data_IF_312211421387
#
_entry.id   IF_312211421387
#
_cell.length_a   1.000
_cell.length_b   1.000
_cell.length_c   1.000
_cell.angle_alpha   90.00
_cell.angle_beta   90.00
_cell.angle_gamma   90.00
#
_symmetry.space_group_name_H-M   'P 1'
#
loop_
_entity.id
_entity.type
_entity.pdbx_description
1 polymer ?
#
# COMPACT_ATOMS: atom_id res chain seq x y z
N UNK A 1 11.18 -29.09 14.41
CA UNK A 1 10.95 -29.69 13.09
C UNK A 1 9.86 -30.52 13.17
N UNK A 2 8.37 -29.99 13.89
CA UNK A 2 6.84 -31.20 13.75
C UNK A 2 5.81 -30.21 13.98
N UNK A 3 5.57 -28.97 13.63
CA UNK A 3 4.93 -27.92 13.64
C UNK A 3 4.14 -27.38 13.02
N UNK A 4 4.99 -27.30 11.70
CA UNK A 4 4.45 -26.58 10.37
C UNK A 4 3.64 -27.28 9.09
N UNK A 5 4.23 -28.66 8.46
CA UNK A 5 3.60 -29.52 8.38
C UNK A 5 1.73 -29.69 8.77
N UNK A 6 1.82 -29.35 9.71
CA UNK A 6 0.45 -29.84 10.37
C UNK A 6 -0.40 -28.92 10.35
N UNK A 7 -0.27 -27.20 9.56
CA UNK A 7 -1.18 -26.61 9.28
C UNK A 7 -1.49 -26.06 7.72
N UNK A 8 -0.83 -27.21 7.54
CA UNK A 8 -1.16 -27.29 5.73
C UNK A 8 -2.07 -28.49 5.61
N UNK A 9 -2.24 -28.77 6.66
CA UNK A 9 -3.10 -30.40 6.16
C UNK A 9 -4.44 -30.08 6.51
N UNK A 10 -4.95 -29.09 6.97
CA UNK A 10 -6.15 -28.76 7.53
C UNK A 10 -6.73 -27.72 6.73
N UNK A 11 -6.50 -26.90 5.71
CA UNK A 11 -6.67 -26.21 4.60
C UNK A 11 -8.40 -27.25 3.88
N UNK A 12 -9.61 -26.34 4.04
CA UNK A 12 -10.58 -26.99 3.97
C UNK A 12 -10.79 -27.00 2.12
N UNK A 13 -11.31 -27.95 1.61
CA UNK A 13 -11.43 -28.71 0.10
C UNK A 13 -11.59 -27.69 -0.50
N UNK A 14 -11.85 -26.53 -0.46
CA UNK A 14 -12.22 -25.13 -1.36
C UNK A 14 -10.62 -25.09 -1.90
N UNK A 15 -9.71 -24.56 -1.33
CA UNK A 15 -8.70 -24.45 -1.47
C UNK A 15 -7.75 -25.50 -2.48
N UNK A 16 -8.16 -26.82 -2.26
CA UNK A 16 -7.37 -27.71 -3.71
C UNK A 16 -7.64 -27.37 -4.90
N UNK A 17 -8.92 -26.68 -5.11
CA UNK A 17 -8.72 -26.31 -6.63
C UNK A 17 -8.05 -25.10 -7.21
N UNK A 18 -7.45 -24.55 -6.45
CA UNK A 18 -6.44 -23.18 -7.06
C UNK A 18 -5.19 -23.86 -7.60
N UNK A 19 -4.64 -25.25 -7.06
CA UNK A 19 -3.79 -25.76 -6.97
C UNK A 19 -3.15 -26.68 -8.21
N UNK A 20 -4.26 -26.43 -9.49
CA UNK A 20 -3.98 -27.14 -10.18
C UNK A 20 -3.09 -26.24 -11.59
N UNK A 21 -1.84 -25.88 -11.26
CA UNK A 21 -0.81 -25.65 -12.09
C UNK A 21 0.29 -26.54 -12.23
N UNK A 22 1.12 -26.99 -12.84
CA UNK A 22 2.63 -27.67 -12.86
C UNK A 22 3.85 -27.03 -11.63
N UNK A 23 4.04 -27.61 -10.47
CA UNK A 23 4.35 -27.11 -9.32
C UNK A 23 6.10 -27.30 -9.85
N UNK A 24 6.44 -26.48 -9.95
CA UNK A 24 7.97 -25.87 -9.91
C UNK A 24 8.13 -25.90 -8.40
N UNK A 25 8.94 -26.23 -7.56
CA UNK A 25 8.79 -26.30 -6.10
C UNK A 25 9.39 -25.15 -5.48
N UNK A 26 8.88 -24.14 -5.92
CA UNK A 26 9.15 -22.71 -5.32
C UNK A 26 8.99 -22.73 -4.04
N UNK A 27 9.74 -22.04 -2.88
CA UNK A 27 8.63 -21.97 -1.44
C UNK A 27 8.71 -23.43 -0.63
N UNK A 28 9.11 -24.69 -0.91
CA UNK A 28 8.77 -25.75 -0.11
C UNK A 28 10.24 -25.86 0.53
N UNK A 29 10.50 -27.00 1.34
CA UNK A 29 11.31 -27.61 2.24
C UNK A 29 12.54 -26.06 2.16
N UNK A 30 13.99 -25.92 2.25
CA UNK A 30 14.91 -25.02 2.60
C UNK A 30 14.37 -23.86 1.47
N UNK A 31 13.65 -23.83 0.74
CA UNK A 31 13.41 -22.62 -0.20
C UNK A 31 12.23 -21.98 0.20
N UNK A 32 11.50 -22.59 1.27
CA UNK A 32 10.52 -21.79 2.12
C UNK A 32 11.03 -20.32 3.04
N UNK A 33 12.23 -20.79 3.52
CA UNK A 33 12.59 -19.29 3.90
C UNK A 33 13.24 -18.45 2.90
N UNK A 34 13.46 -18.98 1.48
CA UNK A 34 13.62 -17.50 0.38
C UNK A 34 12.55 -17.09 0.15
N UNK A 35 11.26 -16.90 0.45
CA UNK A 35 10.09 -16.69 0.04
C UNK A 35 9.22 -16.10 1.14
N UNK A 36 8.45 -14.49 1.05
CA UNK A 36 7.89 -14.08 1.56
C UNK A 36 6.70 -14.97 2.39
N UNK A 37 6.54 -15.24 3.76
CA UNK A 37 5.19 -16.13 3.76
C UNK A 37 4.21 -15.10 3.02
N UNK A 38 3.17 -16.55 2.86
CA UNK A 38 1.36 -16.25 2.82
C UNK A 38 1.00 -15.63 4.10
N UNK A 39 -0.16 -14.74 4.04
CA UNK A 39 -1.20 -14.73 4.43
C UNK A 39 -0.85 -13.46 6.01
N UNK A 40 0.00 -12.98 5.76
CA UNK A 40 0.11 -11.64 6.69
C UNK A 40 -0.62 -11.03 7.41
N UNK A 41 -1.07 -10.62 8.30
CA UNK A 41 -1.87 -10.19 8.98
C UNK A 41 -2.07 -8.77 8.84
N UNK A 42 -1.78 -7.83 7.71
CA UNK A 42 -2.00 -6.99 7.30
C UNK A 42 -3.44 -6.00 7.53
N UNK A 43 -3.69 -4.59 7.67
CA UNK A 43 -4.64 -3.77 7.81
C UNK A 43 -5.78 -4.22 6.74
N UNK A 44 -6.82 -4.66 6.66
CA UNK A 44 -7.47 -4.89 6.13
C UNK A 44 -8.60 -3.64 5.66
N UNK A 45 -9.25 -4.07 4.38
CA UNK A 45 -9.99 -2.71 3.78
C UNK A 45 -11.23 -3.23 3.03
N UNK A 46 -11.88 -3.25 3.77
CA UNK A 46 -13.69 -3.72 3.83
C UNK A 46 -14.44 -2.81 3.56
N UNK A 47 -15.69 -2.94 2.47
CA UNK A 47 -16.40 -1.95 1.85
C UNK A 47 -18.00 -3.01 2.23
N UNK A 48 -18.81 -2.76 2.72
CA UNK A 48 -19.85 -3.61 2.74
C UNK A 48 -21.30 -2.83 1.44
N UNK A 49 -22.25 -3.39 1.09
CA UNK A 49 -23.23 -2.94 0.98
C UNK A 49 -24.72 -3.79 1.90
N UNK A 50 -24.91 -3.79 2.63
CA UNK A 50 -25.87 -4.14 3.52
C UNK A 50 -27.19 -4.65 2.86
N UNK A 51 -27.50 -3.95 2.23
CA UNK A 51 -28.91 -4.11 1.65
C UNK A 51 -28.74 -5.63 0.73
N UNK A 52 -27.67 -5.43 0.69
CA UNK A 52 -27.46 -6.63 -0.45
C UNK A 52 -26.47 -8.10 0.39
N UNK A 53 -26.51 -7.92 1.04
CA UNK A 53 -25.22 -9.07 2.27
C UNK A 53 -23.89 -8.69 1.49
N UNK A 54 -23.78 -7.88 1.34
CA UNK A 54 -21.88 -7.92 0.59
C UNK A 54 -20.72 -7.56 0.94
N UNK A 55 -19.91 -7.87 0.82
CA UNK A 55 -18.77 -7.35 1.67
C UNK A 55 -17.57 -7.71 0.79
N UNK A 56 -17.26 -6.89 0.31
CA UNK A 56 -15.80 -6.97 -0.70
C UNK A 56 -14.52 -6.24 0.49
N UNK A 57 -13.45 -7.31 0.24
CA UNK A 57 -12.09 -7.04 0.34
C UNK A 57 -11.44 -6.28 -0.57
N UNK A 58 -10.81 -4.67 -0.39
CA UNK A 58 -10.32 -3.98 -1.50
C UNK A 58 -8.65 -4.20 -1.34
N UNK A 59 -8.29 -5.13 -2.03
CA UNK A 59 -6.94 -5.33 -2.14
C UNK A 59 -6.09 -4.26 -3.34
N UNK A 60 -5.17 -3.40 -2.63
CA UNK A 60 -4.81 -2.18 -3.18
C UNK A 60 -4.15 -2.77 -4.58
N UNK A 61 -4.33 -2.40 -5.32
CA UNK A 61 -4.04 -2.38 -7.35
C UNK A 61 -4.67 -3.94 -7.86
N UNK A 62 -5.48 -4.82 -7.15
CA UNK A 62 -6.16 -5.54 -7.55
C UNK A 62 -7.41 -5.15 -7.84
N UNK A 63 -8.20 -3.80 -8.70
CA UNK A 63 -9.67 -3.50 -8.71
C UNK A 63 -9.93 -2.88 -7.74
N UNK A 64 -9.39 -2.48 -7.02
CA UNK A 64 -9.49 -1.69 -5.50
C UNK A 64 -10.56 -0.61 -5.17
N UNK A 65 -9.91 0.22 -6.44
CA UNK A 65 -10.46 1.78 -6.45
C UNK A 65 -12.57 1.36 -7.08
N UNK A 66 -12.24 0.65 -8.20
CA UNK A 66 -13.59 -0.01 -8.82
C UNK A 66 -14.12 -0.94 -7.77
N UNK A 67 -13.60 -1.39 -7.20
CA UNK A 67 -14.79 -2.67 -6.64
C UNK A 67 -14.89 -1.56 -5.05
N UNK A 68 -14.24 -0.23 -4.76
CA UNK A 68 -14.44 0.63 -3.63
C UNK A 68 -15.95 1.66 -4.67
N UNK A 69 -15.85 1.50 -5.72
CA UNK A 69 -16.79 2.45 -5.66
C UNK A 69 -18.29 1.49 -6.34
N UNK A 70 -18.13 0.48 -6.90
CA UNK A 70 -19.22 -0.28 -6.63
C UNK A 70 -19.80 -0.88 -5.38
N UNK A 71 -19.33 -1.16 -4.42
CA UNK A 71 -19.63 -1.61 -2.99
C UNK A 71 -20.18 0.20 -2.44
N UNK A 72 -20.19 1.61 -2.91
CA UNK A 72 -20.50 2.12 -2.20
C UNK A 72 -21.98 2.82 -3.10
N UNK A 73 -21.79 2.46 -4.62
CA UNK A 73 -23.27 2.98 -5.08
C UNK A 73 -24.19 1.65 -4.62
N UNK A 74 -23.58 0.44 -4.52
CA UNK A 74 -24.57 -0.80 -4.04
C UNK A 74 -25.19 -0.24 -2.41
N UNK A 75 -24.17 0.89 -1.52
CA UNK A 75 -24.47 1.17 0.08
C UNK A 75 -25.91 1.72 -0.42
N UNK A 76 -26.04 3.12 -1.13
CA UNK A 76 -26.65 4.31 -1.16
C UNK A 76 -26.81 4.48 -2.71
N UNK A 77 -27.80 3.98 -3.63
CA UNK A 77 -27.82 3.62 -4.85
C UNK A 77 -28.48 5.05 -5.03
N UNK A 78 -29.53 5.42 -4.83
CA UNK A 78 -29.87 6.99 -4.70
C UNK A 78 -28.97 8.20 -4.19
N UNK A 79 -28.61 8.19 -3.20
CA UNK A 79 -27.79 9.30 -2.69
C UNK A 79 -26.54 9.08 -3.90
N UNK A 80 -26.04 8.09 -4.29
CA UNK A 80 -25.08 8.07 -5.50
C UNK A 80 -25.53 8.64 -6.37
N UNK A 81 -26.60 8.39 -7.26
CA UNK A 81 -27.13 8.53 -8.34
C UNK A 81 -27.46 10.14 -8.26
N UNK A 82 -28.31 10.88 -7.47
CA UNK A 82 -28.53 12.17 -7.38
C UNK A 82 -27.81 13.34 -6.93
N UNK A 83 -26.31 12.73 -6.65
CA UNK A 83 -25.09 13.10 -6.35
C UNK A 83 -24.43 13.22 -7.51
N UNK A 84 -24.72 12.96 -8.64
CA UNK A 84 -24.75 12.81 -10.68
C UNK A 84 -22.94 12.65 -10.48
N UNK A 85 -23.05 11.17 -9.82
CA UNK A 85 -21.68 11.01 -9.47
C UNK A 85 -21.54 9.46 -10.86
N UNK A 86 -20.06 9.17 -11.19
CA UNK A 86 -20.19 8.06 -11.59
C UNK A 86 -19.03 7.26 -10.90
N UNK A 87 -18.77 5.77 -11.37
CA UNK A 87 -18.09 4.90 -10.46
C UNK A 87 -16.63 4.96 -10.64
N UNK A 88 -16.09 6.09 -12.06
CA UNK A 88 -14.69 6.38 -12.09
C UNK A 88 -13.93 7.74 -11.56
N UNK A 89 -15.53 8.52 -10.29
CA UNK A 89 -14.98 9.70 -10.08
C UNK A 89 -15.03 9.33 -8.62
N UNK A 90 -15.33 8.40 -7.95
CA UNK A 90 -15.26 8.12 -6.64
C UNK A 90 -13.65 7.49 -6.48
N UNK A 91 -12.62 9.08 -6.89
CA UNK A 91 -11.36 8.80 -6.73
C UNK A 91 -10.74 9.20 -5.02
N UNK A 92 -9.95 8.72 -4.66
CA UNK A 92 -9.36 8.84 -2.97
C UNK A 92 -8.81 10.71 -3.43
N UNK A 93 -8.85 11.22 -3.89
CA UNK A 93 -7.56 12.14 -4.34
C UNK A 93 -8.07 13.03 -5.59
N UNK A 94 -9.39 14.06 -4.81
CA UNK A 94 -9.55 14.87 -5.57
C UNK A 94 -9.23 16.46 -5.35
N UNK A 95 -8.53 17.33 -6.04
CA UNK A 95 -7.96 18.62 -5.31
C UNK A 95 -9.20 19.24 -4.49
N UNK A 96 -8.69 20.40 -4.22
CA UNK A 96 -9.55 20.87 -2.64
C UNK A 96 -10.07 22.46 -4.06
N UNK A 97 -10.78 22.25 -4.85
CA UNK A 97 -11.23 23.75 -5.84
C UNK A 97 -12.61 23.13 -6.52
N UNK A 98 -12.93 22.88 -5.56
CA UNK A 98 -14.57 22.79 -5.41
C UNK A 98 -14.80 22.36 -4.42
N UNK A 99 -16.57 23.16 -3.75
CA UNK A 99 -17.17 22.18 -2.58
C UNK A 99 -17.39 21.23 -2.97
N UNK A 100 -16.70 19.88 -3.90
CA UNK A 100 -17.27 18.86 -3.95
C UNK A 100 -16.66 17.69 -3.12
N UNK A 101 -17.64 17.60 -2.06
CA UNK A 101 -17.31 16.72 -1.22
C UNK A 101 -16.30 15.71 -0.88
N UNK A 102 -15.28 15.01 -0.23
CA UNK A 102 -15.09 13.76 0.64
C UNK A 102 -16.11 12.73 0.25
N UNK A 103 -14.68 11.90 -0.55
CA UNK A 103 -15.57 10.29 -0.95
C UNK A 103 -17.15 10.11 -0.65
N UNK A 104 -17.99 10.27 -1.42
CA UNK A 104 -19.49 9.98 -0.76
C UNK A 104 -20.00 8.65 0.04
N UNK A 105 -18.64 7.59 0.30
CA UNK A 105 -19.30 6.52 1.39
C UNK A 105 -18.27 6.67 2.43
N UNK A 106 -17.19 7.65 2.29
CA UNK A 106 -15.82 7.55 3.15
C UNK A 106 -16.64 7.74 4.71
N UNK A 107 -16.01 6.82 5.59
CA UNK A 107 -15.98 6.48 6.70
C UNK A 107 -17.83 5.81 6.77
N UNK A 108 -18.57 5.55 5.82
CA UNK A 108 -20.13 5.06 5.79
C UNK A 108 -19.64 3.44 5.87
N UNK A 109 -19.48 3.34 4.89
CA UNK A 109 -19.50 1.97 4.41
C UNK A 109 -18.10 1.40 4.58
N UNK A 110 -17.11 1.67 5.18
CA UNK A 110 -15.31 1.61 5.38
C UNK A 110 -15.32 0.53 6.82
N UNK A 111 -14.73 -0.33 6.67
CA UNK A 111 -14.26 -0.85 7.77
C UNK A 111 -12.59 -1.27 7.73
N UNK A 112 -12.02 -2.08 8.78
CA UNK A 112 -10.49 -2.31 8.77
C UNK A 112 -10.43 -3.67 9.21
N UNK A 113 -11.63 -3.99 9.58
CA UNK A 113 -11.65 -5.49 10.23
C UNK A 113 -12.86 -6.11 10.39
N UNK A 114 -13.04 -7.50 10.34
CA UNK A 114 -14.37 -7.83 9.97
C UNK A 114 -15.11 -8.01 11.79
N UNK A 115 -14.04 -8.01 12.45
CA UNK A 115 -14.42 -7.58 14.40
C UNK A 115 -15.31 -6.47 14.01
N UNK A 116 -15.20 -5.38 13.66
CA UNK A 116 -16.00 -3.86 13.32
C UNK A 116 -16.72 -3.90 12.09
N UNK A 117 -16.72 -4.90 11.51
CA UNK A 117 -18.10 -5.48 10.67
C UNK A 117 -19.00 -5.91 11.44
N UNK A 118 -18.63 -6.99 11.95
CA UNK A 118 -19.84 -7.81 12.78
C UNK A 118 -20.33 -7.43 14.12
N UNK A 119 -19.82 -6.86 14.50
CA UNK A 119 -19.94 -5.49 15.46
C UNK A 119 -21.30 -4.56 14.98
N UNK A 120 -21.09 -4.28 14.08
CA UNK A 120 -22.00 -3.15 13.75
C UNK A 120 -23.44 -3.66 12.68
N UNK A 121 -22.95 -4.75 12.40
CA UNK A 121 -23.78 -5.94 10.96
C UNK A 121 -24.27 -7.07 11.18
N UNK A 122 -23.80 -7.50 12.60
CA UNK A 122 -24.40 -9.10 12.80
C UNK A 122 -23.98 -9.92 11.50
N UNK A 123 -22.40 -10.29 11.31
CA UNK A 123 -21.96 -10.88 9.83
C UNK A 123 -22.23 -12.51 10.12
N UNK A 124 -23.28 -12.64 9.40
CA UNK A 124 -23.34 -13.73 9.40
C UNK A 124 -23.05 -14.59 8.36
N UNK A 125 -22.06 -15.67 7.99
CA UNK A 125 -21.08 -16.00 6.60
C UNK A 125 -22.56 -17.12 5.95
N UNK A 126 -23.37 -17.19 6.33
CA UNK A 126 -24.47 -17.92 5.63
C UNK A 126 -25.05 -17.57 4.54
N UNK A 127 -25.09 -16.24 5.32
CA UNK A 127 -26.30 -14.76 4.65
C UNK A 127 -24.94 -13.85 3.31
N UNK A 128 -24.59 -13.85 4.43
CA UNK A 128 -23.10 -12.83 3.89
C UNK A 128 -22.18 -13.45 3.09
N UNK A 129 -22.25 -12.90 1.78
CA UNK A 129 -21.06 -13.22 0.84
C UNK A 129 -19.93 -12.44 0.56
N UNK A 130 -18.66 -12.43 0.83
CA UNK A 130 -17.07 -12.16 0.62
C UNK A 130 -16.58 -12.26 -0.21
N UNK A 131 -16.12 -11.16 -0.95
CA UNK A 131 -16.39 -10.92 -2.44
C UNK A 131 -14.56 -10.47 -2.27
N UNK A 132 -13.56 -11.01 -2.58
CA UNK A 132 -11.98 -10.24 -3.16
C UNK A 132 -11.47 -10.46 -4.73
N UNK A 133 -11.80 -9.55 -5.11
CA UNK A 133 -10.74 -9.51 -6.18
C UNK A 133 -9.36 -9.64 -6.77
N UNK A 134 -9.08 -10.48 -7.17
CA UNK A 134 -7.60 -10.93 -7.21
C UNK A 134 -6.59 -10.53 -8.72
N UNK A 135 -5.62 -10.09 -9.31
CA UNK A 135 -5.34 -9.57 -9.84
C UNK A 135 -4.01 -10.74 -10.41
N UNK A 136 -3.55 -11.05 -11.94
CA UNK A 136 -2.18 -12.00 -12.02
C UNK A 136 -1.33 -11.52 -11.48
N UNK A 137 -0.55 -11.85 -11.19
CA UNK A 137 0.67 -11.38 -10.08
C UNK A 137 1.93 -10.83 -10.83
N UNK A 138 2.35 -10.95 -12.12
CA UNK A 138 2.92 -10.15 -12.73
C UNK A 138 2.31 -8.88 -13.12
N UNK A 139 1.47 -8.80 -13.30
CA UNK A 139 0.47 -7.53 -14.24
C UNK A 139 -0.09 -6.55 -13.32
N UNK A 140 0.03 -7.72 -11.65
CA UNK A 140 -0.42 -6.91 -10.11
C UNK A 140 0.68 -5.83 -9.88
N UNK A 141 2.51 -6.68 -10.23
CA UNK A 141 3.69 -6.39 -9.72
C UNK A 141 3.74 -5.04 -10.80
N UNK A 142 3.58 -5.44 -12.10
CA UNK A 142 4.20 -3.96 -12.97
C UNK A 142 3.05 -2.43 -12.84
N UNK A 143 1.91 -2.91 -12.45
CA UNK A 143 1.27 -1.54 -12.31
C UNK A 143 1.25 -1.33 -11.09
N UNK A 144 1.45 -2.15 -9.85
CA UNK A 144 2.29 -1.31 -8.44
C UNK A 144 3.87 -0.72 -8.93
N UNK A 145 4.88 -1.24 -9.23
CA UNK A 145 5.90 -0.88 -9.33
C UNK A 145 6.18 0.60 -10.57
N UNK A 146 5.18 0.15 -11.49
CA UNK A 146 5.22 1.59 -12.53
C UNK A 146 4.70 2.60 -11.65
N UNK A 147 3.26 2.54 -10.76
CA UNK A 147 2.61 3.78 -10.02
C UNK A 147 3.20 4.35 -9.28
N UNK A 148 4.51 3.49 -8.40
CA UNK A 148 5.30 3.58 -7.11
C UNK A 148 6.80 4.14 -7.22
N UNK A 149 7.03 3.34 -8.73
CA UNK A 149 8.80 3.80 -8.30
C UNK A 149 9.00 4.13 -9.56
N UNK A 150 8.46 4.30 -10.56
CA UNK A 150 8.49 4.83 -11.85
C UNK A 150 8.34 6.02 -11.95
N UNK A 151 9.87 6.73 -11.80
CA UNK A 151 9.84 8.50 -11.35
C UNK A 151 8.90 9.40 -12.72
N UNK A 152 8.36 10.23 -12.16
CA UNK A 152 7.29 11.28 -13.23
C UNK A 152 7.47 12.66 -13.06
N UNK A 153 8.65 13.05 -12.58
CA UNK A 153 9.61 14.20 -12.85
C UNK A 153 10.74 14.89 -13.46
N UNK A 154 10.50 14.16 -15.11
CA UNK A 154 11.29 14.09 -16.07
C UNK A 154 12.72 14.18 -15.97
N UNK A 155 13.27 13.28 -15.05
CA UNK A 155 14.51 13.27 -14.75
C UNK A 155 15.49 12.65 -15.68
N UNK A 156 14.92 11.96 -16.70
CA UNK A 156 15.72 12.15 -17.71
C UNK A 156 16.14 13.03 -18.65
N UNK A 157 15.54 13.88 -18.52
CA UNK A 157 15.86 15.45 -19.05
C UNK A 157 16.91 16.33 -18.25
N UNK A 158 16.23 16.59 -16.82
CA UNK A 158 16.08 17.72 -15.92
C UNK A 158 16.76 17.45 -14.32
N UNK A 159 17.38 16.48 -14.67
CA UNK A 159 17.90 15.31 -13.23
C UNK A 159 19.07 16.93 -12.61
N UNK A 160 19.89 17.11 -13.40
CA UNK A 160 20.49 18.36 -12.25
C UNK A 160 19.77 19.17 -12.50
N UNK A 161 18.46 19.86 -12.70
CA UNK A 161 18.29 21.20 -12.84
C UNK A 161 17.47 21.04 -11.23
N UNK A 162 17.66 19.67 -10.99
CA UNK A 162 16.96 19.55 -9.18
C UNK A 162 17.72 19.20 -8.12
N UNK A 163 17.72 20.25 -7.12
CA UNK A 163 17.91 19.79 -5.54
C UNK A 163 17.76 19.07 -5.15
N UNK A 164 17.99 17.90 -5.10
CA UNK A 164 17.73 16.30 -4.38
C UNK A 164 18.32 16.41 -3.02
N UNK A 165 16.50 16.41 -2.05
CA UNK A 165 16.41 16.45 -0.36
C UNK A 165 16.30 14.80 0.05
N UNK A 166 17.29 14.23 0.34
CA UNK A 166 17.07 12.58 0.60
C UNK A 166 16.20 13.18 2.32
N UNK A 167 15.41 12.43 2.17
CA UNK A 167 13.84 12.28 3.48
C UNK A 167 14.00 11.14 3.96
N UNK A 168 14.70 11.51 5.59
CA UNK A 168 14.85 9.93 6.51
C UNK A 168 13.95 9.95 7.45
N UNK A 169 12.99 9.62 7.62
CA UNK A 169 11.86 9.27 8.60
C UNK A 169 12.54 8.87 10.36
N UNK A 170 13.24 8.50 10.25
CA UNK A 170 14.33 8.31 11.55
C UNK A 170 14.68 9.72 12.01
N UNK A 171 15.32 10.42 11.48
CA UNK A 171 16.17 11.20 11.98
C UNK A 171 15.56 12.54 10.89
N UNK A 172 14.18 12.82 10.26
CA UNK A 172 13.63 14.10 9.59
C UNK A 172 14.16 15.59 10.00
N UNK A 173 14.42 15.78 11.14
CA UNK A 173 15.35 17.20 11.40
C UNK A 173 16.31 17.84 10.38
N UNK A 174 17.11 17.03 10.06
CA UNK A 174 18.48 17.77 9.03
C UNK A 174 17.12 17.56 7.72
N UNK A 175 16.21 17.03 7.44
CA UNK A 175 15.30 17.35 6.31
C UNK A 175 14.92 18.39 5.93
N UNK A 176 14.56 18.94 6.72
CA UNK A 176 13.61 20.19 7.94
C UNK A 176 14.24 20.99 7.76
N UNK A 177 15.83 21.14 8.26
CA UNK A 177 16.73 22.09 7.96
C UNK A 177 16.89 22.51 6.45
N UNK A 178 17.14 21.38 5.88
CA UNK A 178 17.76 21.81 4.36
C UNK A 178 16.67 21.90 3.56
N UNK A 179 15.45 21.66 3.75
CA UNK A 179 14.15 22.55 3.60
C UNK A 179 13.63 23.87 3.28
N UNK A 180 13.66 24.24 4.57
CA UNK A 180 13.92 25.80 5.23
C UNK A 180 14.85 26.62 4.75
N UNK A 181 16.15 25.83 5.11
CA UNK A 181 17.19 26.83 4.02
C UNK A 181 16.65 27.31 2.18
N UNK A 182 16.76 26.32 1.49
CA UNK A 182 15.78 26.37 0.67
C UNK A 182 15.06 27.16 0.16
N UNK A 183 13.91 27.36 1.19
CA UNK A 183 12.44 28.11 1.20
C UNK A 183 13.17 29.66 1.65
N UNK A 184 14.15 29.91 2.73
CA UNK A 184 14.79 30.93 2.75
C UNK A 184 15.69 31.42 1.68
N UNK A 185 16.36 30.62 1.02
CA UNK A 185 16.90 30.99 -0.15
C UNK A 185 16.86 31.78 -1.45
N UNK A 186 15.06 30.98 -1.20
CA UNK A 186 13.99 31.14 -2.74
C UNK A 186 13.16 32.68 -2.31
N UNK A 187 13.75 33.58 -1.01
CA UNK A 187 12.97 34.58 -0.32
C UNK A 187 11.26 34.18 -0.26
N UNK A 188 11.18 33.33 0.18
CA UNK A 188 9.81 32.88 1.00
C UNK A 188 9.80 33.08 2.15
N UNK A 189 9.19 34.48 2.56
CA UNK A 189 8.62 35.55 3.06
C UNK A 189 8.47 34.60 4.76
N UNK A 190 9.22 35.47 5.34
CA UNK A 190 9.50 34.73 7.31
C UNK A 190 8.24 33.82 7.85
N UNK A 191 6.84 34.69 7.69
CA UNK A 191 5.72 33.73 8.39
C UNK A 191 5.51 32.78 8.01
N UNK A 192 5.33 32.34 6.47
CA UNK A 192 5.07 31.30 5.72
C UNK A 192 6.22 30.30 6.25
N UNK A 193 7.50 30.56 6.17
CA UNK A 193 8.64 29.74 6.37
C UNK A 193 8.49 29.27 8.00
N UNK A 194 7.78 30.13 9.13
CA UNK A 194 7.30 29.98 10.21
C UNK A 194 6.44 28.95 10.43
N UNK A 195 5.21 29.49 9.42
CA UNK A 195 4.08 27.96 9.19
C UNK A 195 4.33 27.29 9.22
N UNK A 196 5.23 26.88 7.91
CA UNK A 196 5.88 25.27 7.44
C UNK A 196 6.23 24.82 8.85
N UNK A 197 7.52 25.64 9.59
CA UNK A 197 8.26 25.29 10.45
C UNK A 197 7.32 24.59 11.64
N UNK A 198 6.32 25.08 12.27
CA UNK A 198 5.54 24.95 13.71
C UNK A 198 5.00 23.52 12.96
N UNK A 199 4.15 23.64 11.77
CA UNK A 199 3.55 22.47 11.66
C UNK A 199 4.19 21.10 11.04
N UNK A 200 5.14 21.23 10.58
CA UNK A 200 6.17 20.14 10.29
C UNK A 200 6.67 19.64 11.37
N UNK A 201 6.83 20.42 12.14
CA UNK A 201 7.81 19.86 13.33
C UNK A 201 6.26 19.00 15.05
N UNK A 202 5.20 20.30 14.65
CA UNK A 202 3.70 19.26 15.62
C UNK A 202 3.05 18.24 14.69
N UNK A 203 3.35 17.92 13.02
CA UNK A 203 2.74 16.90 13.11
C UNK A 203 2.86 15.76 12.25
N UNK A 204 3.14 14.79 12.87
CA UNK A 204 2.80 13.23 12.28
C UNK A 204 1.65 13.37 11.45
N UNK A 205 1.52 13.52 10.29
CA UNK A 205 0.40 13.36 9.49
C UNK A 205 -0.23 11.84 9.79
N UNK A 206 -1.51 12.01 9.92
CA UNK A 206 -2.36 11.26 9.57
C UNK A 206 -2.21 9.64 8.86
N UNK A 207 -1.41 9.76 8.27
CA UNK A 207 -1.15 8.86 7.19
C UNK A 207 0.21 8.17 7.06
N UNK A 208 1.24 8.32 8.43
CA UNK A 208 2.25 8.05 8.66
C UNK A 208 2.42 6.33 8.66
N UNK A 209 2.89 5.97 7.48
CA UNK A 209 2.85 4.90 7.82
C UNK A 209 4.38 4.15 8.07
N UNK A 210 5.26 4.76 8.39
CA UNK A 210 6.43 5.10 8.77
C UNK A 210 5.88 4.26 10.55
N UNK A 211 7.25 3.33 10.83
CA UNK A 211 6.95 2.27 11.58
C UNK A 211 5.99 1.49 12.01
N UNK A 212 4.88 1.18 11.09
CA UNK A 212 3.92 0.41 11.46
C UNK A 212 4.59 -0.89 11.34
N UNK A 213 4.41 -2.28 12.03
CA UNK A 213 4.30 -3.60 11.96
C UNK A 213 4.77 -4.17 10.88
N UNK A 214 3.90 -3.80 10.16
CA UNK A 214 3.73 -4.16 9.01
C UNK A 214 5.33 -3.81 7.94
N UNK A 215 5.80 -2.83 7.75
CA UNK A 215 6.70 -1.59 7.55
C UNK A 215 8.25 -2.54 7.85
N UNK A 216 7.93 -2.82 9.47
CA UNK A 216 9.34 -2.94 9.94
C UNK A 216 9.47 -4.58 9.59
N UNK A 217 8.40 -5.26 9.70
CA UNK A 217 8.19 -7.38 9.38
C UNK A 217 8.51 -6.99 7.82
N UNK A 218 8.02 -6.24 7.01
CA UNK A 218 8.48 -6.52 5.43
C UNK A 218 10.11 -6.13 5.26
N UNK A 219 10.76 -5.15 6.18
CA UNK A 219 11.71 -4.67 5.63
C UNK A 219 12.88 -5.69 6.64
N UNK A 220 12.30 -6.14 7.69
CA UNK A 220 13.51 -7.26 8.27
C UNK A 220 13.43 -8.30 7.14
N UNK A 221 12.33 -8.69 7.31
CA UNK A 221 12.06 -10.02 5.98
C UNK A 221 13.12 -9.62 5.02
N UNK A 222 12.49 -8.70 4.05
CA UNK A 222 13.37 -8.68 2.52
C UNK A 222 15.02 -8.34 2.87
N UNK A 223 15.57 -7.62 3.70
CA UNK A 223 16.50 -7.51 4.26
C UNK A 223 17.60 -8.48 4.69
N UNK A 224 17.01 -9.33 5.50
CA UNK A 224 17.33 -10.35 5.98
C UNK A 224 17.58 -11.64 5.09
N UNK A 225 17.04 -11.70 3.73
CA UNK A 225 17.51 -12.64 2.95
C UNK A 225 18.04 -11.90 1.51
N UNK A 226 19.48 -12.88 1.55
CA UNK A 226 20.26 -11.85 0.47
C UNK A 226 19.65 -12.44 -1.09
N UNK A 227 19.10 -12.86 -1.52
CA UNK A 227 18.27 -12.98 -2.55
C UNK A 227 17.31 -12.15 -2.67
N UNK A 228 16.27 -11.79 -2.12
CA UNK A 228 15.42 -10.94 -2.05
C UNK A 228 16.03 -9.53 -1.88
N UNK A 229 16.96 -9.29 -1.26
CA UNK A 229 17.74 -7.83 -1.16
C UNK A 229 18.49 -7.87 -2.51
N UNK A 230 19.52 -9.00 -3.11
CA UNK A 230 19.46 -8.70 -4.48
C UNK A 230 18.34 -8.41 -5.86
N UNK A 231 17.77 -8.48 -5.41
CA UNK A 231 16.17 -8.43 -6.41
C UNK A 231 15.67 -6.91 -5.80
N UNK A 232 15.76 -6.56 -4.85
CA UNK A 232 16.06 -4.90 -4.32
C UNK A 232 16.65 -3.90 -5.19
N UNK A 233 18.04 -4.67 -5.07
CA UNK A 233 18.94 -3.77 -5.76
C UNK A 233 18.50 -3.40 -6.71
N UNK A 234 18.77 -4.50 -7.75
CA UNK A 234 18.44 -4.53 -9.47
C UNK A 234 16.80 -3.83 -9.78
N UNK A 235 16.28 -3.68 -8.85
CA UNK A 235 14.35 -3.18 -8.99
C UNK A 235 14.79 -1.61 -8.84
N UNK A 236 16.00 -1.32 -7.99
CA UNK A 236 15.68 0.25 -7.45
C UNK A 236 17.27 0.58 -7.60
N UNK A 237 18.04 0.20 -8.24
CA UNK A 237 19.66 0.53 -8.53
C UNK A 237 19.60 1.73 -9.00
N UNK A 238 18.96 2.76 -9.74
CA UNK A 238 19.51 3.78 -9.98
C UNK A 238 18.72 5.09 -9.28
N UNK A 239 17.92 4.37 -8.49
CA UNK A 239 17.64 4.93 -6.91
C UNK A 239 18.74 5.39 -6.08
N UNK A 240 19.26 4.33 -6.12
CA UNK A 240 20.91 4.38 -5.04
C UNK A 240 22.04 4.96 -5.50
N UNK A 241 22.27 5.26 -6.95
CA UNK A 241 23.30 5.82 -7.45
C UNK A 241 22.65 7.56 -7.89
N UNK A 242 21.81 7.57 -8.21
CA UNK A 242 21.71 8.93 -8.94
C UNK A 242 21.26 9.65 -7.83
N UNK A 243 20.17 8.93 -6.49
CA UNK A 243 20.41 9.81 -5.16
C UNK A 243 20.57 9.76 -4.11
N UNK A 244 22.17 9.06 -4.06
CA UNK A 244 23.16 8.92 -3.31
C UNK A 244 22.92 8.62 -2.16
N UNK A 245 21.68 7.10 -2.31
CA UNK A 245 21.91 6.67 -1.02
C UNK A 245 22.83 5.05 -0.89
N UNK A 246 23.06 5.16 0.58
CA UNK A 246 24.20 3.67 0.22
C UNK A 246 23.50 2.18 0.01
N UNK A 247 23.66 1.82 -0.54
CA UNK A 247 23.44 0.34 -1.13
C UNK A 247 23.78 -1.01 -0.29
N UNK A 248 22.41 -1.46 0.07
CA UNK A 248 22.50 -2.33 1.55
C UNK A 248 23.80 -3.28 1.09
N UNK A 249 24.12 -3.86 1.58
CA UNK A 249 25.12 -5.00 1.97
C UNK A 249 24.64 -6.56 1.73
N UNK A 250 24.98 -6.98 0.81
CA UNK A 250 24.84 -8.80 -0.07
C UNK A 250 25.82 -9.17 0.61
N UNK A 251 25.87 -10.18 1.04
CA UNK A 251 26.38 -11.41 1.16
C UNK A 251 26.60 -11.99 0.00
N UNK A 252 27.06 -11.92 -0.65
CA UNK A 252 27.64 -12.50 -2.10
C UNK A 252 28.38 -13.82 -1.64
N UNK A 253 28.18 -14.47 -1.33
CA UNK A 253 28.06 -15.72 -1.51
C UNK A 253 29.05 -16.45 -3.04
N UNK A 254 30.54 -16.39 -2.96
CA UNK A 254 30.98 -16.58 -4.69
C UNK A 254 30.29 -18.06 -4.49
N UNK A 255 29.89 -18.14 -5.46
CA UNK A 255 29.54 -19.70 -6.16
C UNK A 255 30.77 -19.94 -6.62
#
# INVERSE_FOLDING_TARGET
>A
MKNINRKLSVLPTRIQYVAKIKTTNHCVGDDAAKCVPALYSYKQRYRVAPKYHLLGCAIEKNFSTMLTAILCYLFDEEGFQRSKRNLSSEIFHQPPTSTMKIRFCGKRNEYDSLASVDKKLKLDLHVWKMIAVVREPVERFVSGFADKCLRRCEFSSRLYDYQILQFDAIQPSTFFGKLLDILKKNKVPEQEIDFINKSISTQRTTHSTTNTLEQRETRDTLLSNDYLTNLLIKMYYFDFVLFGYPIPPVLVKNE
#
